data_IF_071969387878
#
_entry.id   IF_071969387878
#
_cell.length_a   1.000
_cell.length_b   1.000
_cell.length_c   1.000
_cell.angle_alpha   90.00
_cell.angle_beta   90.00
_cell.angle_gamma   90.00
#
_symmetry.space_group_name_H-M   'P 1'
#
loop_
_entity.id
_entity.type
_entity.pdbx_description
1 polymer ?
#
# COMPACT_ATOMS: atom_id res chain seq x y z
N UNK A 1 -1.19 14.93 8.29
CA UNK A 1 -1.35 14.11 6.91
C UNK A 1 -1.95 14.47 6.32
N UNK A 2 -1.84 14.27 4.61
CA UNK A 2 -2.53 14.82 3.57
C UNK A 2 -2.72 13.48 3.06
N UNK A 3 -4.22 13.39 3.11
CA UNK A 3 -4.68 12.28 2.76
C UNK A 3 -5.00 12.21 1.24
N UNK A 4 -4.55 12.10 -0.14
CA UNK A 4 -5.44 11.82 -1.12
C UNK A 4 -5.91 10.54 -1.46
N UNK A 5 -7.65 10.61 -1.65
CA UNK A 5 -8.06 9.06 -2.66
C UNK A 5 -8.16 9.75 -4.00
N UNK A 6 -7.43 8.17 -4.96
CA UNK A 6 -7.92 8.74 -6.11
C UNK A 6 -8.41 7.26 -6.56
N UNK A 7 -9.40 7.17 -7.38
CA UNK A 7 -10.48 5.49 -7.60
C UNK A 7 -9.50 5.56 -9.13
N UNK A 8 -8.41 4.24 -9.59
CA UNK A 8 -8.58 3.53 -10.61
C UNK A 8 -7.15 4.49 -11.44
N UNK A 9 -6.26 4.85 -10.18
CA UNK A 9 -4.57 5.37 -10.79
C UNK A 9 -4.14 4.01 -10.51
N UNK A 10 -3.67 3.35 -9.79
CA UNK A 10 -2.66 2.27 -9.34
C UNK A 10 -3.35 1.03 -8.97
N UNK A 11 -2.97 0.07 -10.09
CA UNK A 11 -2.98 -1.39 -9.62
C UNK A 11 -1.76 -1.75 -9.47
N UNK A 12 -1.92 -3.80 -8.66
CA UNK A 12 -1.11 -4.02 -8.08
C UNK A 12 -0.92 -5.24 -8.61
N UNK A 13 -0.06 -6.22 -9.13
CA UNK A 13 0.00 -7.24 -9.86
C UNK A 13 0.87 -7.62 -8.52
N UNK A 14 0.74 -8.96 -7.75
CA UNK A 14 1.93 -9.66 -7.21
C UNK A 14 1.67 -11.00 -7.17
N UNK A 15 2.94 -11.73 -7.48
CA UNK A 15 3.23 -13.01 -7.80
C UNK A 15 2.63 -13.62 -9.15
N UNK A 16 2.72 -12.63 -9.79
CA UNK A 16 2.50 -13.10 -11.31
C UNK A 16 3.15 -14.40 -12.15
N UNK A 17 2.49 -15.44 -12.34
CA UNK A 17 3.41 -16.65 -12.31
C UNK A 17 4.14 -16.58 -14.40
N UNK A 18 5.31 -16.78 -14.46
CA UNK A 18 5.41 -16.89 -15.89
C UNK A 18 6.60 -18.08 -15.95
N UNK A 19 6.85 -18.22 -16.96
CA UNK A 19 8.38 -19.00 -17.33
C UNK A 19 9.08 -18.28 -18.51
N UNK A 20 10.38 -18.48 -18.15
CA UNK A 20 11.27 -17.72 -18.76
C UNK A 20 11.71 -18.48 -20.18
N UNK A 21 11.01 -17.97 -20.94
CA UNK A 21 11.45 -18.33 -22.60
C UNK A 21 12.60 -18.81 -22.64
N UNK A 22 12.86 -19.71 -23.58
CA UNK A 22 14.33 -19.83 -24.83
C UNK A 22 14.65 -18.10 -25.35
N UNK A 23 15.33 -18.36 -25.74
CA UNK A 23 15.54 -16.91 -26.60
C UNK A 23 14.59 -15.81 -27.40
N UNK A 24 14.50 -15.05 -26.68
CA UNK A 24 15.66 -14.25 -26.02
C UNK A 24 15.36 -13.93 -25.07
N UNK A 25 14.96 -15.00 -23.55
CA UNK A 25 15.14 -14.60 -22.66
C UNK A 25 14.38 -14.02 -21.91
N UNK A 26 13.29 -13.08 -22.54
CA UNK A 26 12.29 -12.15 -22.14
C UNK A 26 10.87 -12.46 -21.64
N UNK A 27 10.31 -12.03 -20.91
CA UNK A 27 8.95 -11.96 -20.46
C UNK A 27 8.73 -10.56 -20.09
N UNK A 28 7.51 -10.52 -21.43
CA UNK A 28 6.43 -8.61 -21.41
C UNK A 28 5.41 -9.20 -20.74
N UNK A 29 5.34 -8.42 -19.67
CA UNK A 29 3.94 -8.47 -19.12
C UNK A 29 3.03 -7.79 -19.40
N UNK A 30 1.58 -7.99 -19.77
CA UNK A 30 0.24 -7.76 -19.67
C UNK A 30 -0.64 -6.73 -18.31
N UNK A 31 -0.29 -5.59 -18.09
CA UNK A 31 -1.00 -5.50 -16.98
C UNK A 31 -2.68 -5.66 -17.51
N UNK A 32 -3.68 -5.76 -16.56
CA UNK A 32 -4.57 -6.34 -16.38
C UNK A 32 -5.69 -4.69 -16.89
N UNK A 33 -6.66 -5.08 -17.31
CA UNK A 33 -7.64 -4.07 -17.75
C UNK A 33 -6.82 -2.75 -19.22
N UNK A 34 -6.27 -3.35 -19.67
CA UNK A 34 -5.07 -2.74 -20.49
C UNK A 34 -4.15 -1.22 -20.24
N UNK A 35 -4.31 -1.87 -18.26
CA UNK A 35 -3.15 -0.87 -17.56
C UNK A 35 -1.84 -0.46 -17.85
N UNK A 36 -1.37 0.25 -18.05
CA UNK A 36 0.70 0.38 -18.16
C UNK A 36 1.21 0.37 -17.45
N UNK A 37 2.43 -0.70 -17.50
CA UNK A 37 3.48 -0.56 -15.90
C UNK A 37 3.64 0.71 -15.65
N UNK A 38 4.20 0.71 -14.61
CA UNK A 38 4.49 1.93 -13.67
C UNK A 38 5.74 1.46 -12.69
N UNK A 39 5.91 0.62 -12.37
CA UNK A 39 7.23 0.02 -11.77
C UNK A 39 7.05 -1.40 -11.53
N UNK A 40 8.87 -1.87 -11.33
CA UNK A 40 8.95 -2.83 -10.57
C UNK A 40 8.79 -3.20 -9.48
N UNK A 41 8.01 -4.21 -8.78
CA UNK A 41 8.01 -4.66 -7.29
C UNK A 41 8.88 -5.83 -6.84
N UNK A 42 9.67 -6.18 -7.68
CA UNK A 42 10.22 -7.61 -7.79
C UNK A 42 10.09 -8.66 -8.45
N UNK A 43 11.55 -9.64 -8.43
CA UNK A 43 11.10 -10.77 -8.97
C UNK A 43 11.46 -11.79 -8.12
N UNK A 44 10.57 -13.25 -8.11
CA UNK A 44 10.70 -14.44 -7.06
C UNK A 44 11.03 -15.87 -8.05
N UNK A 45 11.81 -16.52 -7.78
CA UNK A 45 12.17 -17.69 -8.07
C UNK A 45 11.16 -18.76 -7.77
N UNK A 46 10.80 -19.22 -8.78
CA UNK A 46 9.53 -20.16 -8.69
C UNK A 46 10.14 -21.77 -8.38
N UNK A 47 11.26 -21.80 -8.07
CA UNK A 47 11.92 -22.66 -8.29
C UNK A 47 12.88 -22.91 -6.46
N UNK A 48 13.72 -21.97 -6.19
CA UNK A 48 13.95 -21.45 -4.91
C UNK A 48 12.76 -20.95 -3.89
N UNK A 49 12.13 -19.90 -4.25
CA UNK A 49 11.29 -19.24 -3.67
C UNK A 49 12.30 -17.83 -3.36
N UNK A 50 13.52 -17.31 -3.39
CA UNK A 50 14.36 -16.83 -3.20
C UNK A 50 13.95 -15.47 -4.50
N UNK A 51 13.93 -14.31 -3.39
CA UNK A 51 14.03 -12.98 -4.56
C UNK A 51 15.38 -13.12 -5.45
N UNK A 52 15.36 -12.56 -7.12
CA UNK A 52 15.95 -12.54 -8.26
C UNK A 52 16.59 -11.02 -7.88
N UNK A 53 17.82 -10.98 -8.25
CA UNK A 53 18.90 -9.46 -8.50
C UNK A 53 18.10 -8.67 -9.33
N UNK A 54 17.79 -7.65 -9.36
CA UNK A 54 17.86 -6.56 -10.10
C UNK A 54 19.13 -5.82 -10.54
N UNK A 55 19.32 -5.95 -11.73
CA UNK A 55 20.12 -5.34 -12.35
C UNK A 55 19.96 -4.05 -13.33
N UNK A 56 20.67 -2.50 -12.78
CA UNK A 56 20.26 -1.61 -13.24
C UNK A 56 20.40 -1.06 -15.14
N UNK A 57 21.31 -2.24 -15.40
CA UNK A 57 21.56 -1.98 -16.55
C UNK A 57 22.56 -3.55 -17.02
N UNK A 58 23.02 -3.88 -18.61
CA UNK A 58 24.23 -5.23 -18.84
C UNK A 58 23.17 -6.32 -19.04
N UNK A 59 24.14 -7.37 -18.80
CA UNK A 59 23.77 -8.51 -19.50
C UNK A 59 23.32 -9.47 -18.07
N UNK A 60 21.98 -10.01 -17.47
CA UNK A 60 21.56 -11.08 -16.68
C UNK A 60 22.75 -11.81 -16.22
N UNK A 61 23.22 -12.58 -15.20
CA UNK A 61 23.43 -13.78 -14.95
C UNK A 61 22.35 -14.71 -13.83
N UNK A 62 23.01 -15.41 -13.73
CA UNK A 62 22.44 -17.00 -13.03
C UNK A 62 21.38 -16.04 -12.20
N UNK A 63 20.33 -15.82 -11.49
CA UNK A 63 19.22 -15.24 -10.35
C UNK A 63 19.49 -13.92 -10.53
N UNK A 64 19.48 -13.30 -11.82
CA UNK A 64 19.36 -11.24 -11.63
C UNK A 64 18.64 -11.15 -12.78
N UNK A 65 17.84 -10.53 -13.08
CA UNK A 65 17.46 -9.71 -14.40
C UNK A 65 17.41 -8.43 -14.33
N UNK A 66 16.98 -7.95 -15.72
CA UNK A 66 16.82 -6.30 -15.98
C UNK A 66 15.14 -6.68 -16.01
N UNK A 67 15.26 -4.99 -16.17
CA UNK A 67 14.15 -4.73 -16.76
C UNK A 67 13.80 -3.03 -17.20
N UNK A 68 12.58 -3.38 -18.27
CA UNK A 68 12.68 -1.67 -18.56
C UNK A 68 11.36 -1.62 -19.27
N UNK A 69 10.44 -1.00 -19.01
CA UNK A 69 9.20 -1.24 -19.45
C UNK A 69 8.41 -1.81 -19.27
N UNK A 70 8.12 -2.69 -18.36
CA UNK A 70 7.32 -4.25 -18.23
C UNK A 70 8.07 -5.16 -18.93
N UNK A 71 9.02 -4.63 -19.71
CA UNK A 71 10.23 -5.93 -20.51
C UNK A 71 11.14 -6.73 -19.47
N UNK A 72 11.42 -7.81 -18.48
CA UNK A 72 12.25 -8.33 -18.13
C UNK A 72 12.83 -9.16 -18.76
N UNK A 73 14.08 -9.22 -18.64
CA UNK A 73 15.37 -9.77 -19.32
C UNK A 73 15.87 -10.56 -18.49
N UNK A 74 16.25 -12.39 -18.48
CA UNK A 74 16.75 -13.05 -17.70
C UNK A 74 17.84 -13.85 -18.24
N UNK A 75 18.75 -14.45 -17.49
CA UNK A 75 19.81 -15.19 -18.08
C UNK A 75 19.31 -16.24 -18.72
N UNK A 76 20.20 -16.56 -19.65
CA UNK A 76 20.13 -17.65 -20.90
C UNK A 76 20.36 -19.24 -19.66
N UNK A 77 21.54 -19.06 -18.69
CA UNK A 77 20.98 -20.30 -17.70
C UNK A 77 19.99 -20.61 -16.82
N UNK A 78 18.83 -19.25 -16.79
CA UNK A 78 17.69 -19.24 -16.16
C UNK A 78 16.09 -20.05 -16.95
N UNK A 79 16.43 -20.04 -18.27
CA UNK A 79 15.09 -20.71 -19.48
C UNK A 79 14.47 -21.87 -18.71
N UNK A 80 13.58 -21.73 -18.91
CA UNK A 80 12.41 -22.43 -18.54
C UNK A 80 12.12 -22.51 -17.38
N UNK A 81 13.08 -22.37 -16.23
CA UNK A 81 12.38 -21.64 -15.04
C UNK A 81 11.52 -21.21 -14.95
N UNK A 82 10.59 -21.31 -13.29
CA UNK A 82 9.06 -20.53 -13.60
C UNK A 82 10.42 -19.14 -12.18
N UNK A 83 9.04 -17.88 -12.68
CA UNK A 83 9.64 -17.16 -11.55
C UNK A 83 8.04 -16.23 -11.37
N UNK A 84 8.04 -15.70 -10.33
CA UNK A 84 7.01 -14.82 -10.26
C UNK A 84 7.38 -13.27 -10.28
N UNK A 85 6.60 -12.68 -10.64
CA UNK A 85 6.68 -11.21 -11.10
C UNK A 85 5.95 -10.53 -10.12
N UNK A 86 6.17 -9.49 -9.75
CA UNK A 86 5.48 -8.47 -8.86
C UNK A 86 5.65 -7.02 -9.49
N UNK A 87 4.41 -6.58 -9.49
CA UNK A 87 4.74 -4.67 -10.31
C UNK A 87 3.59 -4.20 -10.35
N UNK A 88 3.46 -2.73 -10.11
CA UNK A 88 2.29 -1.52 -10.15
C UNK A 88 2.47 -1.30 -11.60
N UNK A 89 0.78 -1.19 -12.08
CA UNK A 89 0.16 -0.14 -13.38
C UNK A 89 -1.10 0.50 -13.00
N UNK A 90 -0.99 0.84 -14.27
CA UNK A 90 -1.96 2.04 -14.18
C UNK A 90 -3.30 1.40 -13.92
N UNK A 91 -4.43 1.52 -13.48
CA UNK A 91 -5.76 1.32 -13.38
C UNK A 91 -6.23 1.74 -13.94
N UNK A 92 -7.11 2.08 -15.39
CA UNK A 92 -8.08 2.87 -15.94
C UNK A 92 -9.54 2.61 -15.60
N UNK A 93 -10.07 1.82 -14.39
CA UNK A 93 -11.66 1.70 -14.07
C UNK A 93 -11.74 1.14 -13.01
N UNK A 94 -10.65 0.42 -12.46
CA UNK A 94 -10.96 -0.53 -11.15
C UNK A 94 -9.80 0.49 -10.00
N UNK A 95 -10.31 -0.21 -9.02
CA UNK A 95 -9.24 0.53 -7.33
C UNK A 95 -9.21 1.50 -7.20
N UNK A 96 -8.70 1.35 -5.77
CA UNK A 96 -8.51 2.48 -5.30
C UNK A 96 -6.86 2.77 -4.64
N UNK A 97 -6.34 4.10 -4.52
CA UNK A 97 -5.00 4.56 -3.70
C UNK A 97 -5.53 5.47 -3.08
N UNK A 98 -4.77 5.24 -1.75
CA UNK A 98 -4.61 5.98 -0.27
C UNK A 98 -2.98 6.48 -0.69
N UNK A 99 -2.86 7.59 -0.85
CA UNK A 99 -1.80 8.12 -0.54
C UNK A 99 -2.00 8.93 1.10
N UNK A 100 -0.66 8.52 1.92
CA UNK A 100 -0.43 9.52 3.08
C UNK A 100 0.46 9.37 3.39
N UNK A 101 0.35 11.24 2.96
CA UNK A 101 1.50 11.77 3.26
C UNK A 101 1.47 12.33 4.09
N UNK A 102 3.43 12.32 4.85
CA UNK A 102 3.83 12.82 5.81
C UNK A 102 4.79 14.02 6.18
N UNK A 103 4.03 15.40 6.47
CA UNK A 103 4.50 16.13 6.47
C UNK A 103 5.74 16.66 7.64
N UNK A 104 6.70 17.35 7.59
CA UNK A 104 7.80 17.49 8.49
C UNK A 104 6.86 17.82 10.18
N UNK A 105 7.78 17.67 10.98
CA UNK A 105 6.90 17.60 12.32
C UNK A 105 6.73 19.11 12.81
N UNK A 106 5.75 19.48 12.83
CA UNK A 106 4.99 20.81 13.42
C UNK A 106 3.88 21.01 12.90
N UNK A 107 3.77 20.00 11.15
CA UNK A 107 2.51 20.89 10.95
C UNK A 107 1.34 19.66 10.79
N UNK A 108 1.51 19.06 11.90
CA UNK A 108 0.59 18.38 12.42
C UNK A 108 -1.13 19.04 11.96
N UNK A 109 -2.10 17.76 11.13
CA UNK A 109 -3.40 18.55 10.68
C UNK A 109 -3.84 18.34 12.27
N UNK A 110 -4.82 19.88 12.59
CA UNK A 110 -5.44 19.32 13.88
C UNK A 110 -6.81 19.17 13.41
N UNK A 111 -7.45 17.79 14.13
CA UNK A 111 -8.94 17.25 13.82
C UNK A 111 -9.25 17.28 14.88
N UNK A 112 -11.01 17.34 14.79
CA UNK A 112 -11.82 17.59 15.37
C UNK A 112 -12.35 16.12 15.65
N UNK A 113 -12.62 15.06 16.84
CA UNK A 113 -13.27 14.07 17.04
C UNK A 113 -13.98 14.07 18.01
N UNK A 114 -15.36 13.18 17.07
CA UNK A 114 -16.72 13.29 17.91
C UNK A 114 -16.91 11.47 17.82
N UNK A 115 -17.28 10.95 18.99
CA UNK A 115 -17.08 9.80 19.34
C UNK A 115 -18.91 9.10 19.88
N UNK A 116 -19.45 9.03 19.28
CA UNK A 116 -21.01 9.12 20.10
C UNK A 116 -20.95 7.34 20.61
N UNK A 117 -21.61 6.89 21.90
CA UNK A 117 -21.43 5.78 22.61
C UNK A 117 -23.31 5.72 22.79
N UNK A 118 -23.60 4.90 21.91
CA UNK A 118 -25.04 4.71 22.08
C UNK A 118 -25.35 3.70 23.51
N UNK A 119 -25.88 3.91 24.28
CA UNK A 119 -26.36 2.72 25.32
C UNK A 119 -27.89 2.74 25.00
N UNK A 120 -28.47 2.06 26.42
CA UNK A 120 -30.08 1.57 26.48
C UNK A 120 -30.60 2.53 26.94
N UNK A 121 -31.85 3.41 26.09
CA UNK A 121 -32.13 4.51 26.74
C UNK A 121 -31.36 5.73 26.29
N UNK A 122 -30.37 5.93 25.72
CA UNK A 122 -29.64 7.10 25.71
C UNK A 122 -28.09 6.89 24.11
N UNK A 123 -27.77 8.04 24.47
CA UNK A 123 -26.77 8.30 23.60
C UNK A 123 -25.67 9.46 24.55
N UNK A 124 -24.38 8.72 25.24
CA UNK A 124 -23.33 9.50 25.59
C UNK A 124 -22.31 9.90 24.14
N UNK A 125 -21.90 10.66 24.25
CA UNK A 125 -20.70 11.08 23.03
C UNK A 125 -19.60 12.02 23.98
N UNK A 126 -18.77 11.64 23.28
CA UNK A 126 -17.07 12.23 23.68
C UNK A 126 -16.69 13.25 22.56
N UNK A 127 -16.55 13.94 22.39
CA UNK A 127 -15.97 15.28 21.87
C UNK A 127 -14.68 15.74 21.87
N UNK A 128 -13.42 15.39 21.29
CA UNK A 128 -12.11 16.11 21.37
C UNK A 128 -12.01 17.62 20.29
N UNK A 129 -12.64 18.86 21.01
CA UNK A 129 -12.22 19.17 19.70
C UNK A 129 -10.99 19.64 18.88
N UNK A 130 -9.55 19.41 19.48
CA UNK A 130 -8.36 19.58 19.04
C UNK A 130 -7.59 18.25 19.13
N UNK A 131 -7.22 17.60 18.40
CA UNK A 131 -6.84 16.36 18.27
C UNK A 131 -5.84 16.04 17.05
N UNK A 132 -4.06 15.97 17.91
CA UNK A 132 -3.16 15.24 16.48
C UNK A 132 -3.46 13.84 16.79
N UNK A 133 -3.13 13.32 15.48
CA UNK A 133 -2.90 11.74 15.33
C UNK A 133 -1.32 11.80 15.43
N UNK A 134 -1.63 10.72 16.45
CA UNK A 134 0.14 10.16 16.49
C UNK A 134 0.62 8.90 15.93
N UNK A 135 0.01 7.87 15.74
CA UNK A 135 0.41 6.75 15.70
C UNK A 135 -0.95 6.07 14.51
N UNK A 136 -0.55 5.65 13.48
CA UNK A 136 -1.86 4.37 13.33
C UNK A 136 -1.54 2.83 13.02
N UNK A 137 -1.38 1.98 13.57
CA UNK A 137 -1.29 0.69 13.38
C UNK A 137 -2.40 -0.19 12.78
N UNK A 138 -2.11 -1.02 11.82
CA UNK A 138 -3.01 -1.92 11.10
C UNK A 138 -2.03 -3.11 11.58
N UNK A 139 -3.31 -4.08 12.28
CA UNK A 139 -2.88 -5.27 12.56
C UNK A 139 -3.93 -6.23 11.37
N UNK A 140 -2.96 -6.85 10.74
CA UNK A 140 -3.82 -8.12 9.96
C UNK A 140 -3.65 -9.71 10.54
N UNK A 141 -4.98 -10.25 11.03
CA UNK A 141 -4.51 -11.84 10.85
C UNK A 141 -5.07 -12.38 9.60
N UNK A 142 -4.58 -13.62 9.51
CA UNK A 142 -5.14 -14.63 8.76
C UNK A 142 -6.96 -15.49 8.75
N UNK A 143 -7.05 -14.89 9.86
CA UNK A 143 -8.55 -15.69 10.39
C UNK A 143 -9.19 -14.92 11.30
N UNK A 144 -9.44 -13.17 11.17
CA UNK A 144 -9.86 -11.90 11.70
C UNK A 144 -10.10 -11.39 10.96
N UNK A 145 -10.98 -10.26 11.16
CA UNK A 145 -10.66 -8.68 10.52
C UNK A 145 -9.56 -8.15 11.30
N UNK A 146 -9.27 -7.15 10.00
CA UNK A 146 -8.37 -6.54 10.19
C UNK A 146 -8.64 -5.14 11.30
N UNK A 147 -8.29 -5.01 12.03
CA UNK A 147 -8.36 -3.88 13.12
C UNK A 147 -7.33 -2.85 12.95
N UNK A 148 -8.15 -1.41 12.39
CA UNK A 148 -7.18 -0.05 12.44
C UNK A 148 -6.95 0.75 13.95
N UNK A 149 -6.22 0.41 14.81
CA UNK A 149 -5.96 1.35 15.80
C UNK A 149 -4.58 2.90 15.17
N UNK A 150 -5.26 3.76 16.34
CA UNK A 150 -5.04 5.26 15.83
C UNK A 150 -5.05 5.91 17.26
N UNK A 151 -3.99 6.40 17.55
CA UNK A 151 -3.74 7.51 19.08
C UNK A 151 -3.46 8.54 18.96
N UNK A 152 -4.43 9.00 19.43
CA UNK A 152 -4.87 10.72 19.17
C UNK A 152 -4.52 11.32 20.74
N UNK A 153 -4.02 13.03 20.31
CA UNK A 153 -3.42 13.34 21.28
C UNK A 153 -4.72 14.47 21.58
N UNK A 154 -5.21 14.80 22.50
CA UNK A 154 -6.32 15.70 22.80
C UNK A 154 -4.98 16.80 23.44
N UNK A 155 -5.50 18.45 23.34
CA UNK A 155 -5.15 18.96 23.40
C UNK A 155 -6.13 20.42 23.82
N UNK A 156 -5.78 21.41 24.58
CA UNK A 156 -6.68 22.70 24.92
C UNK A 156 -6.46 23.69 23.94
N UNK A 157 -7.61 24.14 23.06
CA UNK A 157 -7.25 25.19 21.93
C UNK A 157 -7.77 26.97 23.36
N UNK A 158 -6.97 27.97 23.01
CA UNK A 158 -7.35 29.01 23.96
C UNK A 158 -9.06 29.25 24.17
N UNK A 159 -9.15 29.22 25.31
CA UNK A 159 -10.24 29.22 25.79
C UNK A 159 -11.36 28.04 25.84
N UNK A 160 -10.89 26.84 25.31
CA UNK A 160 -11.22 25.10 24.63
C UNK A 160 -11.05 24.48 25.98
N UNK A 161 -12.06 23.32 26.05
CA UNK A 161 -11.68 22.44 26.87
C UNK A 161 -10.89 21.21 26.04
N UNK A 162 -9.72 20.31 26.79
CA UNK A 162 -9.55 19.01 25.45
C UNK A 162 -10.57 18.31 25.64
N UNK A 163 -11.10 17.85 25.97
CA UNK A 163 -12.20 16.69 26.76
C UNK A 163 -13.40 17.22 26.70
N UNK A 164 -14.72 17.84 25.97
CA UNK A 164 -15.96 17.64 26.33
C UNK A 164 -17.14 16.18 26.41
N UNK A 165 -17.78 15.50 27.64
CA UNK A 165 -18.87 14.66 27.61
C UNK A 165 -20.11 15.24 26.88
N UNK A 166 -20.76 14.81 26.76
CA UNK A 166 -22.25 14.89 26.62
C UNK A 166 -22.60 13.98 26.82
N UNK A 167 -23.80 13.93 27.37
CA UNK A 167 -24.71 12.86 28.23
C UNK A 167 -26.39 13.13 27.63
N UNK A 168 -26.95 12.52 26.62
CA UNK A 168 -28.35 13.01 26.16
C UNK A 168 -29.39 11.89 27.00
N UNK A 169 -29.43 11.91 28.33
CA UNK A 169 -30.41 11.05 28.72
C UNK A 169 -32.04 11.67 28.64
#
# INVERSE_FOLDING_TARGET
>A
FSDTIATGIIGVASNEPHTIPATPFTVTIAPPGSGTFVSDQGVVSGVTGLPLTLLPSGTPTTGQYTQAAGVYTFAAADTLKSVFISYTYTAVTTGTTLTVGNKPMGFGPVVSLWVPFPYDGGVMAVNMPNCRLGKISWKSKLDDYAMLSADFSAFAGAGQNPINFYNAG
#
